data_IF_966434789884
#
_entry.id   IF_966434789884
#
_cell.length_a   1.000
_cell.length_b   1.000
_cell.length_c   1.000
_cell.angle_alpha   90.00
_cell.angle_beta   90.00
_cell.angle_gamma   90.00
#
_symmetry.space_group_name_H-M   'P 1'
#
loop_
_entity.id
_entity.type
_entity.pdbx_description
1 polymer ?
#
# COMPACT_ATOMS: atom_id res chain seq x y z
N UNK A 1 55.83 -31.80 -20.04
CA UNK A 1 54.77 -31.54 -20.31
C UNK A 1 53.88 -32.24 -20.58
N UNK A 2 53.67 -33.59 -20.32
CA UNK A 2 52.51 -34.30 -20.01
C UNK A 2 51.97 -33.98 -18.99
N UNK A 3 52.00 -33.60 -17.62
CA UNK A 3 51.75 -33.49 -16.22
C UNK A 3 51.23 -32.37 -16.32
N UNK A 4 51.69 -31.33 -17.11
CA UNK A 4 50.86 -29.47 -17.36
C UNK A 4 49.99 -29.86 -18.16
N UNK A 5 49.32 -30.72 -19.41
CA UNK A 5 48.28 -30.72 -20.30
C UNK A 5 47.56 -31.43 -19.08
N UNK A 6 48.02 -33.12 -18.38
CA UNK A 6 46.83 -33.61 -17.82
C UNK A 6 46.52 -32.50 -16.36
N UNK A 7 47.18 -31.28 -15.92
CA UNK A 7 46.71 -30.36 -14.88
C UNK A 7 45.67 -29.73 -15.68
N UNK A 8 45.92 -29.04 -16.75
CA UNK A 8 45.44 -28.40 -17.30
C UNK A 8 43.63 -29.09 -17.96
N UNK A 9 43.97 -30.44 -18.44
CA UNK A 9 42.45 -31.05 -18.65
C UNK A 9 41.66 -31.10 -17.50
N UNK A 10 41.97 -31.51 -16.05
CA UNK A 10 42.08 -31.66 -15.28
C UNK A 10 40.76 -30.16 -14.37
N UNK A 11 41.56 -29.34 -14.70
CA UNK A 11 40.64 -28.03 -14.53
C UNK A 11 39.74 -27.44 -15.46
N UNK A 12 39.92 -27.62 -16.47
CA UNK A 12 38.51 -27.80 -17.69
C UNK A 12 38.18 -28.76 -16.94
N UNK A 13 37.57 -29.70 -17.00
CA UNK A 13 37.40 -30.66 -16.48
C UNK A 13 36.24 -30.34 -14.91
N UNK A 14 36.87 -29.34 -14.20
CA UNK A 14 36.29 -29.08 -13.05
C UNK A 14 35.81 -27.57 -13.14
N UNK A 15 35.79 -26.91 -14.44
CA UNK A 15 35.33 -25.58 -14.70
C UNK A 15 33.54 -25.93 -15.23
N UNK A 16 33.85 -27.42 -16.12
CA UNK A 16 32.66 -27.82 -16.67
C UNK A 16 31.77 -28.33 -15.62
N UNK A 17 32.05 -28.83 -14.57
CA UNK A 17 31.51 -29.49 -13.52
C UNK A 17 30.78 -28.31 -12.88
N UNK A 18 31.22 -27.37 -12.59
CA UNK A 18 31.07 -26.30 -11.66
C UNK A 18 30.02 -25.44 -12.47
N UNK A 19 29.56 -24.95 -14.30
CA UNK A 19 29.28 -24.57 -14.95
C UNK A 19 27.93 -25.48 -15.06
N UNK A 20 27.91 -26.79 -14.96
CA UNK A 20 26.89 -27.74 -14.86
C UNK A 20 26.01 -27.76 -13.68
N UNK A 21 26.26 -27.41 -12.64
CA UNK A 21 25.87 -27.28 -11.56
C UNK A 21 25.08 -26.00 -11.38
N UNK A 22 25.77 -25.01 -11.31
CA UNK A 22 25.27 -23.69 -11.84
C UNK A 22 24.00 -23.40 -12.58
N UNK A 23 23.75 -24.35 -13.59
CA UNK A 23 23.05 -24.40 -15.08
C UNK A 23 21.65 -25.07 -13.71
N UNK A 24 22.37 -26.33 -13.13
CA UNK A 24 21.42 -26.55 -12.06
C UNK A 24 20.22 -26.09 -11.04
N UNK A 25 21.19 -25.00 -10.21
CA UNK A 25 20.69 -24.17 -9.65
C UNK A 25 19.69 -23.27 -10.30
N UNK A 26 20.35 -22.87 -11.14
CA UNK A 26 19.08 -21.87 -12.10
C UNK A 26 18.18 -22.39 -12.27
N UNK A 27 18.09 -23.62 -12.90
CA UNK A 27 16.80 -24.36 -12.78
C UNK A 27 16.22 -24.47 -11.92
N UNK A 28 16.54 -25.26 -10.87
CA UNK A 28 16.02 -25.04 -9.68
C UNK A 28 15.49 -23.93 -9.30
N UNK A 29 15.90 -22.58 -9.22
CA UNK A 29 15.38 -21.40 -8.82
C UNK A 29 14.47 -20.77 -9.53
N UNK A 30 14.54 -21.30 -11.13
CA UNK A 30 12.99 -20.73 -11.94
C UNK A 30 11.90 -21.73 -11.62
N UNK A 31 12.59 -23.01 -11.34
CA UNK A 31 11.26 -24.13 -10.98
C UNK A 31 10.74 -23.84 -9.84
N UNK A 32 11.39 -23.49 -8.61
CA UNK A 32 11.04 -22.74 -7.55
C UNK A 32 10.38 -21.66 -7.61
N UNK A 33 10.73 -20.74 -8.59
CA UNK A 33 9.97 -19.19 -9.16
C UNK A 33 7.96 -19.96 -9.77
N UNK A 34 8.34 -21.02 -10.48
CA UNK A 34 7.81 -21.42 -11.41
C UNK A 34 6.62 -22.41 -10.39
N UNK A 35 6.63 -23.26 -9.33
CA UNK A 35 6.06 -24.08 -8.23
C UNK A 35 5.25 -22.75 -7.76
N UNK A 36 3.67 -22.85 -8.19
CA UNK A 36 2.69 -21.85 -7.39
C UNK A 36 2.81 -22.92 -6.04
N UNK A 37 2.92 -21.74 -5.24
CA UNK A 37 3.07 -22.21 -3.51
C UNK A 37 1.55 -23.08 -3.14
N UNK A 38 1.93 -23.85 -2.53
CA UNK A 38 0.89 -24.83 -2.09
C UNK A 38 -0.20 -24.15 -1.49
N UNK A 39 0.07 -22.97 -0.84
CA UNK A 39 -0.52 -21.52 -0.36
C UNK A 39 -1.62 -20.93 -1.27
N UNK A 40 -1.33 -21.38 -2.61
CA UNK A 40 -2.74 -21.00 -3.85
C UNK A 40 -3.88 -21.75 -3.31
N UNK A 41 -3.75 -22.70 -3.50
CA UNK A 41 -4.96 -23.53 -3.16
C UNK A 41 -5.48 -23.02 -1.82
N UNK A 42 -5.06 -22.69 -0.47
CA UNK A 42 -5.80 -21.99 0.36
C UNK A 42 -6.51 -20.81 0.48
N UNK A 43 -6.08 -20.05 -0.41
CA UNK A 43 -6.09 -18.22 -0.68
C UNK A 43 -7.25 -18.74 -1.79
N UNK A 44 -7.44 -19.58 -2.73
CA UNK A 44 -8.33 -20.05 -3.55
C UNK A 44 -10.05 -20.78 -3.09
N UNK A 45 -9.70 -20.99 -1.65
CA UNK A 45 -10.83 -22.07 -0.94
C UNK A 45 -11.28 -21.67 0.07
N UNK A 46 -10.84 -20.65 0.87
CA UNK A 46 -10.70 -20.12 2.48
C UNK A 46 -12.09 -18.76 2.64
N UNK A 47 -11.65 -17.60 1.31
CA UNK A 47 -12.42 -16.18 2.08
C UNK A 47 -12.11 -15.73 0.55
N UNK A 48 -13.03 -15.25 -0.15
CA UNK A 48 -13.11 -14.44 -1.08
C UNK A 48 -13.00 -12.94 -0.11
N UNK A 49 -11.47 -12.39 -0.25
CA UNK A 49 -11.29 -10.49 -0.07
C UNK A 49 -11.92 -10.25 -1.51
N UNK A 50 -13.14 -9.58 -0.93
CA UNK A 50 -13.52 -8.62 -2.27
C UNK A 50 -12.61 -7.53 -3.00
N UNK A 51 -12.72 -7.50 -4.36
CA UNK A 51 -11.68 -6.10 -4.81
C UNK A 51 -12.16 -5.52 -4.12
N UNK A 52 -11.14 -3.95 -4.28
CA UNK A 52 -11.32 -2.78 -3.38
C UNK A 52 -12.31 -2.13 -4.24
N UNK A 53 -13.24 -1.37 -3.88
CA UNK A 53 -13.76 -0.45 -4.74
C UNK A 53 -13.15 0.56 -5.49
N UNK A 54 -14.12 1.04 -6.59
CA UNK A 54 -13.31 1.59 -7.63
C UNK A 54 -12.82 2.76 -7.07
N UNK A 55 -11.81 3.68 -6.84
CA UNK A 55 -10.73 4.87 -6.09
C UNK A 55 -11.80 6.36 -6.54
N UNK A 56 -11.73 7.39 -5.94
CA UNK A 56 -12.74 8.23 -5.93
C UNK A 56 -11.91 9.15 -6.66
N UNK A 57 -10.90 8.82 -6.59
CA UNK A 57 -9.84 10.13 -6.88
C UNK A 57 -9.79 11.37 -6.43
N UNK A 58 -10.53 11.59 -4.91
CA UNK A 58 -10.22 12.29 -4.17
C UNK A 58 -8.79 11.72 -3.17
N UNK A 59 -7.88 12.98 -3.16
CA UNK A 59 -6.54 13.06 -2.45
C UNK A 59 -6.89 12.33 -0.71
N UNK A 60 -7.94 12.89 -0.05
CA UNK A 60 -8.34 12.28 1.31
C UNK A 60 -8.58 10.76 1.28
N UNK A 61 -9.02 10.14 0.32
CA UNK A 61 -9.78 8.86 0.06
C UNK A 61 -8.22 7.75 -0.63
N UNK A 62 -7.42 8.52 -0.86
CA UNK A 62 -5.95 7.71 -1.72
C UNK A 62 -5.44 6.52 -0.48
N UNK A 63 -4.57 7.31 0.82
CA UNK A 63 -4.59 6.19 2.15
C UNK A 63 -5.27 4.80 1.93
N UNK A 64 -6.73 5.35 2.63
CA UNK A 64 -7.82 4.09 2.61
C UNK A 64 -7.86 3.47 1.65
N UNK A 65 -7.98 3.61 0.47
CA UNK A 65 -8.04 2.61 -1.27
C UNK A 65 -6.81 2.38 -0.94
N UNK A 66 -5.33 3.00 -1.23
CA UNK A 66 -4.39 1.80 -1.11
C UNK A 66 -3.57 0.73 -0.01
N UNK A 67 -4.02 1.23 0.78
CA UNK A 67 -4.33 0.22 2.19
C UNK A 67 -4.97 -1.12 1.47
N UNK A 68 -6.64 -0.87 1.47
CA UNK A 68 -7.48 -1.95 1.04
C UNK A 68 -6.74 -2.70 -0.29
N UNK A 69 -5.97 -2.03 -0.92
CA UNK A 69 -5.78 -2.42 -1.95
C UNK A 69 -3.98 -3.49 -2.18
N UNK A 70 -3.36 -3.46 -1.23
CA UNK A 70 -2.25 -3.84 -0.54
C UNK A 70 -2.66 -4.88 0.37
N UNK A 71 -3.90 -4.84 1.41
CA UNK A 71 -4.21 -6.29 1.89
C UNK A 71 -5.42 -7.16 1.18
N UNK A 72 -5.87 -6.90 -0.40
CA UNK A 72 -6.31 -7.27 -1.44
C UNK A 72 -5.16 -8.58 -1.77
N UNK A 73 -4.40 -7.63 -2.23
CA UNK A 73 -3.06 -8.17 -2.86
C UNK A 73 -2.52 -9.32 -1.66
N UNK A 74 -1.83 -8.90 -1.07
CA UNK A 74 -1.34 -10.03 0.20
C UNK A 74 -2.56 -10.70 0.65
N UNK A 75 -3.94 -11.16 0.47
CA UNK A 75 -4.70 -11.94 0.47
C UNK A 75 -5.38 -12.73 -0.43
N UNK A 76 -4.73 -12.48 -1.75
CA UNK A 76 -5.42 -13.19 -2.74
C UNK A 76 -3.67 -13.52 -3.80
N UNK A 77 -4.08 -14.70 -5.18
CA UNK A 77 -2.94 -15.15 -5.83
C UNK A 77 -2.18 -13.51 -6.50
N UNK A 78 -2.68 -12.47 -6.53
CA UNK A 78 -2.05 -11.46 -6.98
C UNK A 78 -0.99 -11.09 -6.45
N UNK A 79 -0.64 -11.35 -5.53
CA UNK A 79 0.73 -11.29 -4.82
C UNK A 79 2.11 -11.59 -5.47
N UNK A 80 1.24 -13.11 -6.00
CA UNK A 80 2.72 -14.13 -7.14
C UNK A 80 2.66 -13.78 -8.52
N UNK A 81 1.80 -12.64 -8.73
CA UNK A 81 1.69 -12.46 -10.32
C UNK A 81 2.88 -11.50 -10.54
N UNK A 82 3.16 -11.49 -12.08
CA UNK A 82 4.60 -10.44 -12.39
C UNK A 82 3.95 -9.00 -11.93
N UNK A 83 5.11 -8.33 -11.28
CA UNK A 83 4.47 -6.72 -11.03
C UNK A 83 3.90 -6.07 -12.02
N UNK A 84 4.10 -6.40 -13.86
CA UNK A 84 3.62 -5.79 -14.89
C UNK A 84 1.67 -6.08 -14.33
N UNK A 85 1.42 -7.46 -14.03
CA UNK A 85 -0.25 -7.66 -14.28
C UNK A 85 -0.53 -6.76 -12.50
N UNK A 86 0.09 -6.71 -11.90
CA UNK A 86 -0.23 -6.48 -10.50
C UNK A 86 -0.42 -4.79 -10.89
N UNK A 87 0.20 -4.04 -11.86
CA UNK A 87 0.13 -2.94 -11.74
C UNK A 87 -0.78 -2.95 -12.87
N UNK A 88 -0.94 -3.18 -13.64
CA UNK A 88 -2.81 -3.23 -14.54
C UNK A 88 -3.57 -3.54 -13.65
N UNK A 89 -3.61 -4.66 -12.73
CA UNK A 89 -4.60 -5.06 -11.69
C UNK A 89 -5.30 -3.98 -10.88
N UNK A 90 -4.00 -3.11 -10.13
CA UNK A 90 -4.14 -2.20 -9.33
C UNK A 90 -4.83 -0.85 -9.92
N UNK A 91 -4.54 -0.53 -11.64
CA UNK A 91 -5.36 0.45 -12.23
C UNK A 91 -6.32 0.16 -12.95
N UNK A 92 -6.72 -1.10 -13.14
CA UNK A 92 -8.23 -1.28 -13.40
C UNK A 92 -9.59 -1.42 -12.03
N UNK A 93 -9.14 -1.79 -10.91
CA UNK A 93 -9.32 -1.26 -9.83
C UNK A 93 -9.94 -0.17 -9.27
N UNK A 94 -8.86 0.53 -9.55
CA UNK A 94 -8.57 2.44 -9.43
C UNK A 94 -9.78 3.06 -10.40
N UNK A 95 -10.41 2.20 -11.25
CA UNK A 95 -10.81 2.81 -12.12
C UNK A 95 -10.37 3.88 -13.27
N UNK A 96 -11.53 4.52 -14.19
CA UNK A 96 -11.32 4.73 -15.68
C UNK A 96 -10.07 6.13 -15.66
N UNK A 97 -9.88 6.89 -14.44
CA UNK A 97 -9.16 8.04 -14.68
C UNK A 97 -7.81 7.56 -13.82
N UNK A 98 -7.36 5.84 -13.86
CA UNK A 98 -6.21 6.31 -13.38
C UNK A 98 -5.12 5.89 -14.16
N UNK A 99 -5.49 5.19 -15.35
CA UNK A 99 -4.62 5.20 -16.62
C UNK A 99 -4.03 6.84 -17.38
N UNK A 100 -5.06 7.98 -17.34
CA UNK A 100 -4.50 9.32 -17.31
C UNK A 100 -3.65 9.54 -16.64
N UNK A 101 -3.63 9.27 -14.84
CA UNK A 101 -3.03 9.96 -14.28
C UNK A 101 -1.57 9.26 -14.19
N UNK A 102 -1.84 7.79 -14.15
CA UNK A 102 -0.21 7.45 -14.40
C UNK A 102 0.59 7.87 -15.90
N UNK A 103 -0.26 8.04 -16.66
CA UNK A 103 0.25 8.93 -17.96
C UNK A 103 0.70 10.07 -17.97
N UNK A 104 0.33 11.25 -16.74
CA UNK A 104 0.89 12.22 -16.37
C UNK A 104 2.32 12.43 -15.79
N UNK A 105 2.35 10.91 -15.13
CA UNK A 105 3.96 10.61 -14.40
C UNK A 105 4.65 10.74 -15.22
N UNK A 106 5.85 11.33 -15.36
CA UNK A 106 6.94 11.02 -16.16
C UNK A 106 7.48 10.24 -16.09
N UNK A 107 7.32 8.72 -16.29
CA UNK A 107 8.03 7.20 -15.36
C UNK A 107 8.05 7.07 -17.25
N UNK A 108 9.47 5.90 -16.92
CA UNK A 108 9.61 5.19 -18.38
C UNK A 108 8.78 3.88 -18.59
N UNK A 109 9.19 3.21 -19.71
CA UNK A 109 8.25 2.13 -19.77
C UNK A 109 8.40 0.95 -18.73
N UNK A 110 9.61 0.86 -18.71
CA UNK A 110 10.10 -0.20 -17.62
C UNK A 110 9.86 0.33 -15.96
N UNK A 111 9.55 1.12 -15.81
CA UNK A 111 9.03 2.21 -14.48
C UNK A 111 7.65 1.75 -13.96
N UNK A 112 7.03 1.93 -15.31
CA UNK A 112 5.20 2.06 -15.26
C UNK A 112 5.15 -0.04 -15.05
N UNK A 113 5.92 -0.90 -15.16
CA UNK A 113 5.78 -2.10 -14.64
C UNK A 113 6.62 -2.26 -13.45
N UNK A 114 6.68 -1.75 -12.44
CA UNK A 114 6.86 -1.46 -11.82
C UNK A 114 6.01 -1.18 -10.28
N UNK A 115 5.19 -2.24 -9.80
CA UNK A 115 4.50 -1.69 -8.68
C UNK A 115 4.55 -0.96 -7.63
N UNK A 116 6.07 -0.88 -7.04
CA UNK A 116 6.87 -0.17 -6.35
C UNK A 116 6.90 1.18 -6.97
N UNK A 117 7.21 1.37 -7.72
CA UNK A 117 7.37 2.71 -8.69
C UNK A 117 6.18 3.23 -9.07
N UNK A 118 5.21 2.88 -9.23
CA UNK A 118 3.94 3.42 -9.42
C UNK A 118 3.22 4.05 -8.53
N UNK A 119 3.03 2.97 -7.59
CA UNK A 119 2.43 3.23 -5.89
C UNK A 119 3.80 4.54 -5.26
N UNK A 120 4.88 4.89 -5.55
CA UNK A 120 5.25 5.53 -4.79
C UNK A 120 4.91 7.19 -5.66
N UNK A 121 4.67 7.22 -7.29
CA UNK A 121 4.14 8.10 -8.05
C UNK A 121 2.79 8.58 -7.25
N UNK A 122 2.16 7.93 -7.50
CA UNK A 122 0.69 7.95 -6.87
C UNK A 122 0.12 8.33 -5.24
N UNK A 123 1.40 8.01 -4.37
CA UNK A 123 1.80 8.45 -3.38
C UNK A 123 2.14 9.77 -3.07
N UNK A 124 2.72 10.10 -4.09
CA UNK A 124 3.58 11.63 -3.83
C UNK A 124 2.26 12.52 -4.35
N UNK A 125 1.21 12.11 -5.24
CA UNK A 125 -0.08 12.78 -6.19
C UNK A 125 -0.79 13.04 -5.56
N UNK A 126 -1.03 12.17 -4.55
CA UNK A 126 -2.24 12.14 -3.55
C UNK A 126 -2.02 13.09 -1.96
N UNK A 127 -0.83 12.24 -2.10
CA UNK A 127 -0.38 12.55 -0.16
C UNK A 127 0.10 14.03 -0.35
N UNK A 128 -0.26 15.02 -0.92
CA UNK A 128 0.13 16.48 -0.48
C UNK A 128 0.12 16.93 0.30
N UNK A 129 1.33 18.06 0.63
CA UNK A 129 1.42 18.84 1.71
C UNK A 129 0.25 19.98 1.99
N UNK A 130 -1.13 20.26 0.71
CA UNK A 130 -2.21 20.76 0.91
C UNK A 130 -3.46 19.21 1.59
N UNK A 131 -2.87 18.27 1.36
CA UNK A 131 -3.90 17.49 1.70
C UNK A 131 -3.89 17.27 3.51
N UNK A 132 -2.54 17.67 3.64
CA UNK A 132 -1.99 17.26 5.18
C UNK A 132 -2.74 18.33 5.62
N UNK A 133 -2.79 19.67 4.76
CA UNK A 133 -3.57 20.96 5.87
C UNK A 133 -5.37 21.20 5.47
N UNK A 134 -5.44 20.53 4.79
CA UNK A 134 -7.12 19.93 4.68
C UNK A 134 -7.21 19.19 5.47
N UNK A 135 -6.93 17.86 5.77
CA UNK A 135 -7.14 17.08 7.60
C UNK A 135 -6.80 17.63 8.33
N UNK A 136 -5.94 18.26 8.91
CA UNK A 136 -6.12 19.11 9.73
C UNK A 136 -6.98 20.43 10.04
N UNK A 137 -7.06 21.30 9.04
CA UNK A 137 -8.25 22.26 8.89
C UNK A 137 -9.73 21.40 9.23
N UNK A 138 -10.21 20.24 8.45
CA UNK A 138 -11.16 19.50 9.20
C UNK A 138 -11.00 19.26 10.50
N UNK A 139 -10.08 18.42 11.07
CA UNK A 139 -9.90 18.03 12.36
C UNK A 139 -10.17 19.03 12.89
N UNK A 140 -9.40 20.71 13.67
CA UNK A 140 -9.63 21.69 13.98
C UNK A 140 -11.09 22.20 13.78
N UNK A 141 -11.97 21.88 12.58
CA UNK A 141 -13.08 22.37 12.78
C UNK A 141 -14.69 21.40 13.08
N UNK A 142 -13.85 19.98 13.13
CA UNK A 142 -14.75 18.92 13.88
C UNK A 142 -15.68 18.90 15.15
N UNK A 143 -16.99 19.33 14.76
CA UNK A 143 -17.75 19.56 16.14
C UNK A 143 -18.71 18.17 16.26
N UNK A 144 -19.20 18.09 16.83
CA UNK A 144 -20.57 17.06 17.33
C UNK A 144 -21.24 17.45 16.75
N UNK A 145 -22.62 16.61 15.72
CA UNK A 145 -23.09 17.53 14.78
C UNK A 145 -24.87 16.94 15.83
N UNK A 146 -25.90 18.01 15.20
CA UNK A 146 -27.17 17.24 16.17
C UNK A 146 -27.72 16.19 15.76
N UNK A 147 -27.79 15.49 16.94
CA UNK A 147 -27.96 13.88 16.23
C UNK A 147 -27.15 12.67 16.84
N UNK A 148 -25.73 13.38 16.39
CA UNK A 148 -24.48 12.42 16.23
C UNK A 148 -24.30 11.90 17.90
N UNK A 149 -23.92 10.74 17.74
CA UNK A 149 -23.77 10.17 19.08
C UNK A 149 -22.44 10.50 19.38
N UNK A 150 -21.94 10.97 21.03
CA UNK A 150 -20.93 10.63 21.36
C UNK A 150 -19.69 9.64 20.70
N UNK A 151 -20.04 8.64 20.69
CA UNK A 151 -18.93 7.55 20.24
C UNK A 151 -19.00 7.84 18.59
N UNK A 152 -19.83 8.47 17.96
CA UNK A 152 -19.03 8.49 16.55
C UNK A 152 -18.54 9.53 16.49
N UNK A 153 -19.06 10.69 16.94
CA UNK A 153 -17.96 11.89 17.31
C UNK A 153 -16.42 11.90 17.82
N UNK A 154 -16.41 11.23 18.65
CA UNK A 154 -15.22 10.54 18.90
C UNK A 154 -14.12 9.28 17.90
N UNK A 155 -14.88 8.55 17.54
CA UNK A 155 -14.79 7.73 16.69
C UNK A 155 -13.85 8.51 15.26
N UNK A 156 -15.04 9.16 14.55
CA UNK A 156 -14.44 10.12 13.85
C UNK A 156 -13.07 10.93 13.70
N UNK A 157 -13.10 11.75 15.21
CA UNK A 157 -11.68 12.54 15.31
C UNK A 157 -10.65 11.99 16.16
N UNK A 158 -11.13 10.65 16.28
CA UNK A 158 -9.36 9.74 16.84
C UNK A 158 -9.31 9.52 15.12
N UNK A 159 -10.11 9.02 14.01
CA UNK A 159 -9.99 8.59 13.03
C UNK A 159 -9.25 10.08 11.61
N UNK A 160 -9.69 11.32 12.26
CA UNK A 160 -8.81 12.48 11.52
C UNK A 160 -7.57 12.60 12.47
N UNK A 161 -7.63 12.46 13.61
CA UNK A 161 -6.25 12.83 14.65
C UNK A 161 -5.01 11.88 14.01
N UNK A 162 -5.04 10.47 13.62
CA UNK A 162 -4.15 9.77 13.05
C UNK A 162 -3.50 10.29 11.69
N UNK A 163 -4.84 10.53 10.89
CA UNK A 163 -4.50 10.91 9.11
C UNK A 163 -3.51 12.73 9.48
N UNK A 164 -3.30 13.43 10.74
CA UNK A 164 -3.20 14.41 10.34
C UNK A 164 -1.39 14.64 11.02
N UNK A 165 -1.29 13.64 10.75
CA UNK A 165 0.29 13.33 11.19
C UNK A 165 1.25 14.26 12.25
N UNK A 166 0.57 14.67 13.53
CA UNK A 166 0.84 15.25 14.88
C UNK A 166 2.00 14.24 15.57
N UNK A 167 2.19 13.40 15.47
CA UNK A 167 3.19 12.77 15.62
C UNK A 167 2.97 12.53 17.39
N UNK A 168 3.50 12.81 18.31
CA UNK A 168 4.16 12.59 19.69
C UNK A 168 2.44 13.04 20.08
N UNK A 169 2.17 14.33 19.46
CA UNK A 169 1.01 15.23 20.11
C UNK A 169 -0.49 14.59 19.78
N UNK A 170 -0.85 13.53 19.00
CA UNK A 170 -1.99 13.63 18.69
C UNK A 170 -3.10 13.50 19.88
N UNK A 171 -2.84 12.32 20.75
CA UNK A 171 -3.67 11.96 21.86
C UNK A 171 -3.75 13.02 22.91
N UNK A 172 -2.88 14.12 22.90
CA UNK A 172 -3.11 15.59 23.66
C UNK A 172 -4.84 16.13 22.44
N UNK A 173 -3.92 16.80 21.17
CA UNK A 173 -4.53 17.51 20.55
C UNK A 173 -6.01 16.61 20.15
N UNK A 174 -5.95 15.21 20.28
CA UNK A 174 -7.78 14.80 20.43
C UNK A 174 -8.17 15.23 21.40
N UNK A 175 -8.00 14.89 22.57
CA UNK A 175 -8.45 15.81 23.89
C UNK A 175 -8.82 17.01 24.16
N UNK A 176 -8.25 17.62 23.37
CA UNK A 176 -8.19 19.36 23.58
C UNK A 176 -9.60 19.81 22.53
N UNK A 177 -9.30 18.95 21.48
CA UNK A 177 -10.65 18.98 20.23
C UNK A 177 -12.24 17.95 20.61
N UNK A 178 -11.77 17.80 21.40
CA UNK A 178 -12.93 16.94 22.12
C UNK A 178 -14.01 17.69 22.97
N UNK A 179 -13.23 18.37 24.40
CA UNK A 179 -13.34 19.29 25.23
C UNK A 179 -13.91 20.31 24.34
N UNK A 180 -13.38 20.88 23.65
CA UNK A 180 -14.18 21.91 22.87
C UNK A 180 -14.87 21.74 21.72
N UNK A 181 -15.22 20.33 21.16
CA UNK A 181 -16.03 19.76 20.18
C UNK A 181 -17.74 19.19 20.06
N UNK A 182 -17.37 18.95 22.08
CA UNK A 182 -18.87 18.27 22.30
C UNK A 182 -19.86 19.36 22.37
N UNK A 183 -21.11 18.96 21.60
CA UNK A 183 -22.36 19.49 22.14
C UNK A 183 -22.59 19.08 23.64
N UNK A 184 -22.29 19.70 24.44
CA UNK A 184 -23.35 20.22 25.87
C UNK A 184 -24.92 19.83 25.18
N UNK A 185 -25.65 19.46 25.43
CA UNK A 185 -27.25 19.32 26.11
C UNK A 185 -27.56 19.80 27.16
N UNK A 186 -26.73 20.76 27.46
CA UNK A 186 -27.14 21.67 29.36
C UNK A 186 -27.37 22.86 28.70
N UNK A 187 -28.37 23.73 28.17
CA UNK A 187 -28.81 24.71 28.43
C UNK A 187 -28.71 25.18 30.15
N UNK A 188 -27.73 25.56 30.86
CA UNK A 188 -27.35 25.98 32.08
C UNK A 188 -26.31 25.88 32.27
N UNK A 189 -25.56 26.80 32.91
CA UNK A 189 -24.65 27.43 33.46
C UNK A 189 -23.06 27.26 33.27
N UNK A 190 -22.31 28.45 33.32
CA UNK A 190 -21.18 28.43 33.47
C UNK A 190 -20.21 28.79 32.36
N UNK A 191 -20.03 29.42 31.37
CA UNK A 191 -18.98 29.42 30.31
C UNK A 191 -17.90 30.19 30.84
N UNK A 192 -17.04 29.89 31.62
CA UNK A 192 -15.64 30.31 31.87
C UNK A 192 -14.63 29.75 30.79
N UNK A 193 -14.98 30.57 29.33
CA UNK A 193 -13.59 30.89 28.34
C UNK A 193 -14.00 32.14 28.41
#
# INVERSE_FOLDING_TARGET
MEAQVEALQQQIAHQNAVLAELGKQLEAEKQKKLELPANLLNLLCGNSTPPPKPFSFRSEDWTEWITRFEQYRTTTPLQYMEEDQQVSKMLYYMGGKANDILNTFKLTEEEKKSLSQVQRKFNSHYVTKKTKLYIRARFNTREQKEGESADEFITDLQTLGKKCEFNTMTDELIRDRLVVGIHRKNKGANTYL
#
